data_IF_399248892343
#
_entry.id   IF_399248892343
#
_cell.length_a   1.000
_cell.length_b   1.000
_cell.length_c   1.000
_cell.angle_alpha   90.00
_cell.angle_beta   90.00
_cell.angle_gamma   90.00
#
_symmetry.space_group_name_H-M   'P 1'
#
loop_
_entity.id
_entity.type
_entity.pdbx_description
1 polymer ?
#
# COMPACT_ATOMS: atom_id res chain seq x y z
N UNK A 1 -53.48 2.92 -26.63
CA UNK A 1 -51.83 3.70 -26.86
C UNK A 1 -51.82 3.23 -25.58
N UNK A 2 -51.09 1.69 -25.00
CA UNK A 2 -50.23 1.23 -23.91
C UNK A 2 -48.87 1.82 -23.72
N UNK A 3 -48.52 2.83 -22.98
CA UNK A 3 -47.39 3.72 -22.63
C UNK A 3 -46.17 2.46 -22.15
N UNK A 4 -45.23 1.59 -22.76
CA UNK A 4 -44.49 0.95 -22.16
C UNK A 4 -44.08 1.69 -21.31
N UNK A 5 -43.39 0.84 -19.72
CA UNK A 5 -42.43 1.78 -18.78
C UNK A 5 -40.84 0.97 -19.16
N UNK A 6 -39.97 1.60 -19.49
CA UNK A 6 -38.80 0.73 -19.56
C UNK A 6 -38.32 0.24 -18.27
N UNK A 7 -38.30 -0.61 -17.84
CA UNK A 7 -37.64 -1.66 -17.03
C UNK A 7 -35.60 -0.59 -16.51
N UNK A 8 -36.21 0.17 -15.89
CA UNK A 8 -34.78 0.11 -15.11
C UNK A 8 -34.41 -0.75 -14.23
N UNK A 9 -33.77 -1.57 -14.59
CA UNK A 9 -32.66 -2.43 -13.87
C UNK A 9 -31.92 -3.65 -14.62
N UNK A 10 -30.86 -3.62 -15.43
CA UNK A 10 -30.22 -4.55 -15.92
C UNK A 10 -29.65 -5.53 -14.67
N UNK A 11 -30.68 -6.28 -13.88
CA UNK A 11 -29.86 -6.99 -12.93
C UNK A 11 -30.09 -8.36 -13.78
N UNK A 12 -29.10 -8.60 -14.25
CA UNK A 12 -29.35 -10.28 -14.96
C UNK A 12 -29.89 -11.44 -14.08
N UNK A 13 -31.07 -12.16 -14.68
CA UNK A 13 -31.82 -12.93 -14.22
C UNK A 13 -30.82 -14.42 -14.12
N UNK A 14 -30.10 -14.39 -12.97
CA UNK A 14 -29.78 -15.39 -12.29
C UNK A 14 -30.66 -16.88 -12.35
N UNK A 15 -30.48 -18.24 -13.05
CA UNK A 15 -31.49 -19.02 -13.54
C UNK A 15 -30.67 -19.91 -12.06
N UNK A 16 -32.42 -20.31 -11.51
CA UNK A 16 -32.40 -21.22 -9.80
C UNK A 16 -31.29 -22.36 -10.54
N UNK A 17 -30.81 -22.94 -10.89
CA UNK A 17 -30.06 -23.77 -10.91
C UNK A 17 -28.14 -23.62 -12.17
N UNK A 18 -27.83 -22.49 -11.94
CA UNK A 18 -26.80 -22.29 -12.45
C UNK A 18 -25.52 -21.89 -10.85
N UNK A 19 -25.00 -23.34 -10.93
CA UNK A 19 -24.01 -23.38 -9.79
C UNK A 19 -23.03 -22.29 -9.79
N UNK A 20 -23.22 -21.04 -9.10
CA UNK A 20 -22.39 -20.16 -9.21
C UNK A 20 -21.73 -20.66 -7.97
N UNK A 21 -20.30 -21.65 -8.40
CA UNK A 21 -19.45 -21.68 -7.72
C UNK A 21 -18.41 -20.21 -7.41
N UNK A 22 -18.51 -19.65 -6.06
CA UNK A 22 -18.48 -18.26 -6.09
C UNK A 22 -16.56 -18.75 -5.23
N UNK A 23 -15.75 -19.50 -5.96
CA UNK A 23 -14.74 -19.16 -5.33
C UNK A 23 -14.21 -17.92 -5.38
N UNK A 24 -14.72 -17.46 -4.29
CA UNK A 24 -14.38 -15.64 -3.80
C UNK A 24 -12.65 -16.25 -4.08
N UNK A 25 -12.02 -14.85 -5.12
CA UNK A 25 -10.66 -14.74 -4.82
C UNK A 25 -10.10 -14.37 -3.48
N UNK A 26 -9.70 -15.12 -3.35
CA UNK A 26 -9.44 -14.53 -1.35
C UNK A 26 -8.50 -13.26 -2.11
N UNK A 27 -8.87 -12.18 -1.53
CA UNK A 27 -8.34 -10.53 -2.03
C UNK A 27 -7.14 -10.87 -1.21
N UNK A 28 -5.75 -10.73 -1.84
CA UNK A 28 -4.74 -10.56 -1.42
C UNK A 28 -5.14 -8.99 -0.84
N UNK A 29 -4.31 -9.51 0.57
CA UNK A 29 -4.55 -8.22 1.64
C UNK A 29 -3.51 -7.18 1.18
N UNK A 30 -4.43 -6.07 0.40
CA UNK A 30 -3.96 -5.18 0.08
C UNK A 30 -3.19 -4.52 1.39
N UNK A 31 -2.27 -4.32 1.49
CA UNK A 31 -1.66 -3.50 2.42
C UNK A 31 -2.25 -2.08 2.27
N UNK A 32 -2.58 -0.98 3.30
CA UNK A 32 -3.24 0.80 2.88
C UNK A 32 -2.32 1.38 2.06
N UNK A 33 -1.50 1.09 1.95
CA UNK A 33 -1.07 1.88 0.82
C UNK A 33 -1.06 1.35 -0.86
N UNK A 34 -2.05 0.28 -0.92
CA UNK A 34 -1.91 -0.56 -2.33
C UNK A 34 -1.41 -1.32 -2.48
N UNK A 35 -0.04 -1.68 -1.48
CA UNK A 35 0.87 -2.84 -2.02
C UNK A 35 0.77 -4.12 -1.84
N UNK A 36 0.63 -4.75 -2.56
CA UNK A 36 0.93 -5.94 -2.55
C UNK A 36 2.49 -6.49 -1.16
N UNK A 37 1.99 -7.55 -0.45
CA UNK A 37 3.41 -8.15 0.50
C UNK A 37 4.61 -8.29 -0.74
N UNK A 38 4.08 -9.36 -1.74
CA UNK A 38 5.37 -9.96 -2.91
C UNK A 38 5.83 -8.70 -3.35
N UNK A 39 5.32 -7.54 -3.44
CA UNK A 39 5.98 -6.11 -4.27
C UNK A 39 6.52 -5.09 -2.87
N UNK A 40 6.53 -5.02 -1.36
CA UNK A 40 7.24 -4.53 -0.62
C UNK A 40 8.70 -4.42 -0.67
N UNK A 41 9.27 -5.58 -0.87
CA UNK A 41 11.27 -5.65 -0.97
C UNK A 41 11.06 -4.90 -2.40
N UNK A 42 10.74 -4.86 -3.33
CA UNK A 42 11.22 -4.01 -4.69
C UNK A 42 10.60 -2.71 -4.26
N UNK A 43 9.89 -2.68 -3.94
CA UNK A 43 9.18 -0.97 -4.12
C UNK A 43 9.80 0.20 -2.83
N UNK A 44 10.56 -1.02 -1.21
CA UNK A 44 11.48 -0.79 -0.97
C UNK A 44 12.94 -0.37 -1.24
N UNK A 45 13.33 -1.20 -1.75
CA UNK A 45 15.09 -0.96 -2.90
C UNK A 45 14.59 0.45 -4.45
N UNK A 46 13.35 0.75 -4.79
CA UNK A 46 12.93 1.72 -5.36
C UNK A 46 13.30 3.16 -4.58
N UNK A 47 12.34 3.23 -3.11
CA UNK A 47 12.53 4.12 -2.26
C UNK A 47 14.12 4.22 -2.06
N UNK A 48 14.89 3.09 -1.26
CA UNK A 48 16.46 3.49 -1.12
C UNK A 48 17.13 4.40 -1.76
N UNK A 49 16.19 3.66 -3.61
CA UNK A 49 17.54 3.82 -4.48
C UNK A 49 17.09 5.39 -4.53
N UNK A 50 16.21 6.23 -4.36
CA UNK A 50 15.38 7.05 -4.75
C UNK A 50 16.01 7.96 -3.53
N UNK A 51 16.36 8.11 -2.34
CA UNK A 51 17.08 8.26 -1.45
C UNK A 51 18.07 9.03 -1.41
N UNK A 52 19.21 7.79 -1.92
CA UNK A 52 20.30 7.78 -2.06
C UNK A 52 20.45 8.76 -3.27
N UNK A 53 19.75 9.14 -4.42
CA UNK A 53 20.17 9.94 -5.44
C UNK A 53 19.64 11.39 -5.05
N UNK A 54 18.63 11.44 -4.00
CA UNK A 54 18.36 12.55 -3.52
C UNK A 54 19.22 13.57 -2.18
N UNK A 55 19.31 14.85 -2.59
CA UNK A 55 19.52 15.81 -1.58
C UNK A 55 19.27 15.92 -0.77
N UNK A 56 19.50 15.51 0.51
CA UNK A 56 18.84 15.28 1.82
C UNK A 56 18.16 17.08 2.47
N UNK A 57 16.81 16.74 2.77
CA UNK A 57 16.42 17.86 3.85
C UNK A 57 16.64 18.19 5.28
N UNK A 58 17.30 19.29 5.42
CA UNK A 58 17.97 19.37 7.06
C UNK A 58 16.73 19.65 7.53
N UNK A 59 16.72 19.52 8.72
CA UNK A 59 15.74 19.50 9.81
C UNK A 59 16.27 19.86 10.89
N UNK A 60 16.29 21.28 11.86
CA UNK A 60 16.34 21.46 13.30
C UNK A 60 16.06 20.64 14.52
N UNK A 61 16.82 19.73 14.68
CA UNK A 61 16.69 18.79 16.12
C UNK A 61 16.64 19.15 17.17
N UNK A 62 15.97 19.93 18.22
CA UNK A 62 15.68 20.23 19.27
C UNK A 62 16.75 19.23 20.63
N UNK A 63 16.49 18.35 20.25
CA UNK A 63 17.31 17.13 21.19
C UNK A 63 18.96 16.72 20.93
N UNK A 64 19.25 16.95 19.88
CA UNK A 64 20.72 17.34 19.33
C UNK A 64 21.43 18.81 19.64
N UNK A 65 20.17 19.72 19.35
CA UNK A 65 21.14 20.79 19.44
C UNK A 65 21.47 21.08 18.08
N UNK A 66 21.37 20.82 17.04
CA UNK A 66 21.83 20.72 14.99
C UNK A 66 21.17 20.03 14.10
N UNK A 67 21.56 20.52 13.35
CA UNK A 67 20.95 20.86 12.08
C UNK A 67 21.07 18.98 11.57
N UNK A 68 19.87 18.16 11.32
CA UNK A 68 20.08 16.35 10.98
C UNK A 68 19.62 16.54 9.45
N UNK A 69 20.43 15.70 8.63
CA UNK A 69 19.84 15.41 7.54
C UNK A 69 18.63 14.27 7.62
N UNK A 70 17.71 14.96 6.76
CA UNK A 70 16.23 13.88 6.68
C UNK A 70 15.59 13.71 5.23
N UNK A 71 14.85 12.83 5.08
CA UNK A 71 14.17 12.82 3.74
C UNK A 71 14.16 13.81 2.89
N UNK A 72 13.97 13.65 1.70
CA UNK A 72 13.79 15.16 1.36
C UNK A 72 11.99 15.28 1.01
N UNK A 73 11.59 16.09 0.78
CA UNK A 73 10.17 16.32 1.05
C UNK A 73 9.45 15.92 -0.26
N UNK A 74 10.37 15.87 -2.00
CA UNK A 74 9.83 15.14 -2.68
C UNK A 74 9.47 13.90 -2.66
N UNK A 75 10.50 12.98 -2.01
CA UNK A 75 10.28 11.66 -1.86
C UNK A 75 9.04 11.45 -0.72
N UNK A 76 8.92 12.00 0.19
CA UNK A 76 7.80 11.86 1.54
C UNK A 76 6.48 12.15 0.44
N UNK A 77 6.47 12.64 -0.26
CA UNK A 77 5.41 12.88 -0.89
C UNK A 77 4.75 11.70 -2.33
N UNK A 78 6.19 11.59 -2.86
CA UNK A 78 6.07 10.42 -3.62
C UNK A 78 5.80 9.14 -3.58
N UNK A 79 6.46 8.87 -1.86
CA UNK A 79 6.46 7.33 -1.56
C UNK A 79 5.30 7.37 -0.31
N UNK A 80 4.73 8.27 0.20
CA UNK A 80 4.78 8.46 1.35
C UNK A 80 3.58 7.65 2.17
N UNK A 81 2.75 7.16 0.99
CA UNK A 81 1.87 5.35 1.91
C UNK A 81 2.49 4.74 2.19
N UNK A 82 3.96 3.82 0.94
CA UNK A 82 4.60 2.81 1.35
C UNK A 82 5.60 3.27 2.29
N UNK A 83 6.28 4.60 3.00
CA UNK A 83 7.15 4.41 3.61
C UNK A 83 6.88 3.85 4.93
N UNK A 84 5.73 3.82 5.13
CA UNK A 84 5.27 2.47 6.52
C UNK A 84 5.98 1.40 6.32
N UNK A 85 6.12 0.71 5.08
CA UNK A 85 7.04 -0.26 4.95
C UNK A 85 8.70 -0.56 6.01
N UNK A 86 9.09 1.06 5.62
CA UNK A 86 10.35 1.33 6.14
C UNK A 86 10.37 1.22 7.61
N UNK A 87 9.34 1.62 8.18
CA UNK A 87 9.86 2.02 9.94
C UNK A 87 9.66 0.76 10.50
N UNK A 88 10.55 0.69 11.21
CA UNK A 88 10.68 -0.36 12.34
C UNK A 88 10.23 -1.69 13.05
N UNK A 89 8.83 -1.06 13.01
CA UNK A 89 8.47 -2.33 13.89
C UNK A 89 7.81 -3.84 13.44
N UNK A 90 7.89 -3.62 11.96
CA UNK A 90 8.15 -4.67 11.51
C UNK A 90 9.68 -5.46 10.76
N UNK A 91 10.34 -5.12 11.34
CA UNK A 91 11.73 -5.63 11.54
C UNK A 91 11.81 -6.26 12.74
N UNK A 92 11.75 -5.88 14.07
CA UNK A 92 11.55 -6.72 15.10
C UNK A 92 10.61 -7.90 14.85
N UNK A 93 9.77 -7.88 14.71
CA UNK A 93 9.03 -9.55 14.36
C UNK A 93 9.70 -10.12 13.31
N UNK A 94 10.42 -10.38 12.63
CA UNK A 94 11.50 -10.94 11.61
C UNK A 94 12.39 -11.41 12.67
N UNK A 95 13.30 -10.52 13.48
CA UNK A 95 14.44 -11.30 14.21
C UNK A 95 13.90 -12.20 15.08
N UNK A 96 12.81 -11.66 15.95
CA UNK A 96 11.77 -12.64 16.88
C UNK A 96 11.58 -13.87 16.18
N UNK A 97 11.20 -13.81 14.83
CA UNK A 97 11.00 -15.34 14.10
C UNK A 97 12.24 -16.00 14.00
N UNK A 98 13.63 -15.55 13.39
CA UNK A 98 14.42 -16.11 13.15
C UNK A 98 15.23 -16.48 14.37
N UNK A 99 15.25 -16.50 15.32
CA UNK A 99 15.89 -16.64 17.36
C UNK A 99 15.15 -18.16 17.56
N UNK A 100 14.12 -17.83 17.27
CA UNK A 100 12.61 -19.41 17.58
C UNK A 100 12.53 -20.89 16.94
#
# INVERSE_FOLDING_TARGET
>A
MPHQKRNHNGRRRVKSNDKLQARKPVRPVTLSCGCLPENVPRRNAVIAESISKSVPSYEWCNITGAWIPGISKNIKMKFGRCMHHFNRDNLISDKEKAEA
#
